data_IF_100509901866
#
_entry.id   IF_100509901866
#
_cell.length_a   1.000
_cell.length_b   1.000
_cell.length_c   1.000
_cell.angle_alpha   90.00
_cell.angle_beta   90.00
_cell.angle_gamma   90.00
#
_symmetry.space_group_name_H-M   'P 1'
#
loop_
_entity.id
_entity.type
_entity.pdbx_description
1 polymer ?
#
# COMPACT_ATOMS: atom_id res chain seq x y z
N UNK A 1 16.07 13.30 24.66
CA UNK A 1 15.24 14.39 23.98
C UNK A 1 13.79 13.93 24.44
N UNK A 2 13.57 13.20 23.69
CA UNK A 2 12.30 12.22 23.53
C UNK A 2 11.31 11.83 25.39
N UNK A 3 12.30 11.19 25.90
CA UNK A 3 12.27 11.13 27.35
C UNK A 3 12.01 12.49 27.74
N UNK A 4 12.39 13.62 27.74
CA UNK A 4 12.26 14.91 28.57
C UNK A 4 10.41 15.07 27.74
N UNK A 5 10.18 15.33 26.59
CA UNK A 5 8.65 15.22 26.35
C UNK A 5 8.10 14.28 27.14
N UNK A 6 8.20 13.21 27.38
CA UNK A 6 7.50 12.34 27.40
C UNK A 6 7.01 12.58 29.36
N UNK A 7 8.10 13.08 29.92
CA UNK A 7 8.37 13.30 31.51
C UNK A 7 7.27 15.02 31.71
N UNK A 8 7.78 15.79 31.05
CA UNK A 8 6.85 16.63 30.42
C UNK A 8 5.04 16.54 30.27
N UNK A 9 4.94 15.65 29.82
CA UNK A 9 3.50 15.26 29.64
C UNK A 9 2.67 14.39 30.64
N UNK A 10 3.82 13.95 31.17
CA UNK A 10 3.11 13.06 32.36
C UNK A 10 3.38 14.34 33.70
N UNK A 11 3.99 15.53 33.71
CA UNK A 11 4.20 16.29 34.78
C UNK A 11 2.96 17.73 34.35
N UNK A 12 2.61 18.04 33.28
CA UNK A 12 1.37 18.00 32.27
C UNK A 12 -0.02 17.97 32.93
N UNK A 13 0.10 16.31 32.95
CA UNK A 13 -1.05 15.57 33.29
C UNK A 13 -1.32 15.81 35.03
N UNK A 14 -0.19 15.69 35.57
CA UNK A 14 -0.28 15.94 37.37
C UNK A 14 -1.62 16.94 37.30
N UNK A 15 -0.32 18.43 36.62
CA UNK A 15 -0.48 19.74 37.12
C UNK A 15 -2.64 19.87 36.68
N UNK A 16 -2.79 19.20 35.24
CA UNK A 16 -4.28 18.91 35.14
C UNK A 16 -4.86 18.70 36.31
N UNK A 17 -4.58 17.64 36.34
CA UNK A 17 -4.98 16.15 37.93
C UNK A 17 -5.60 17.30 38.51
N UNK A 18 -4.49 18.05 39.09
CA UNK A 18 -4.59 18.72 40.68
C UNK A 18 -5.23 19.67 40.44
N UNK A 19 -5.11 20.07 39.26
CA UNK A 19 -5.99 21.64 38.90
C UNK A 19 -7.34 21.02 38.96
N UNK A 20 -7.94 20.26 38.45
CA UNK A 20 -9.43 19.83 38.28
C UNK A 20 -10.09 19.09 39.20
N UNK A 21 -8.78 18.54 39.96
CA UNK A 21 -9.77 17.85 41.44
C UNK A 21 -10.52 18.65 42.28
N UNK A 22 -9.72 20.04 42.07
CA UNK A 22 -10.24 20.95 42.57
C UNK A 22 -11.88 21.76 42.35
N UNK A 23 -12.37 21.05 41.38
CA UNK A 23 -13.26 21.48 40.36
C UNK A 23 -14.82 19.70 40.41
N UNK A 24 -15.57 20.17 40.60
CA UNK A 24 -16.40 18.83 41.24
C UNK A 24 -16.95 17.88 40.01
N UNK A 25 -16.02 17.84 39.14
CA UNK A 25 -16.18 17.28 37.30
C UNK A 25 -16.10 15.69 37.58
N UNK A 26 -16.87 15.30 36.79
CA UNK A 26 -16.56 13.55 36.56
C UNK A 26 -15.41 12.84 35.79
N UNK A 27 -14.92 11.91 36.79
CA UNK A 27 -14.00 11.23 36.35
C UNK A 27 -13.86 11.09 34.53
N UNK A 28 -14.96 10.50 33.84
CA UNK A 28 -14.46 10.58 32.32
C UNK A 28 -13.96 11.77 31.53
N UNK A 29 -14.61 12.73 32.09
CA UNK A 29 -14.17 14.18 31.60
C UNK A 29 -12.51 14.73 31.55
N UNK A 30 -11.98 14.26 32.76
CA UNK A 30 -10.71 13.98 32.73
C UNK A 30 -9.73 13.34 32.10
N UNK A 31 -10.31 11.80 31.74
CA UNK A 31 -9.54 10.80 30.68
C UNK A 31 -10.13 11.63 29.63
N UNK A 32 -10.88 12.22 28.85
CA UNK A 32 -11.28 12.77 27.46
C UNK A 32 -10.13 13.95 27.36
N UNK A 33 -10.15 14.90 28.51
CA UNK A 33 -9.16 16.06 28.30
C UNK A 33 -7.68 15.55 28.34
N UNK A 34 -7.49 14.96 28.81
CA UNK A 34 -6.07 13.92 28.76
C UNK A 34 -5.66 13.77 27.44
N UNK A 35 -6.61 12.49 27.02
CA UNK A 35 -6.60 12.24 25.40
C UNK A 35 -6.36 12.69 24.59
N UNK A 36 -7.28 14.21 24.38
CA UNK A 36 -7.52 15.08 23.42
C UNK A 36 -6.21 15.68 23.36
N UNK A 37 -5.38 16.30 24.87
CA UNK A 37 -4.10 16.94 24.95
C UNK A 37 -3.71 16.27 24.30
N UNK A 38 -2.71 15.53 24.79
CA UNK A 38 -2.72 13.99 24.23
C UNK A 38 -2.44 13.75 22.71
N UNK A 39 -3.67 13.54 22.16
CA UNK A 39 -3.49 13.28 20.75
C UNK A 39 -2.88 14.36 19.92
N UNK A 40 -3.35 16.29 20.39
CA UNK A 40 -3.24 17.25 19.93
C UNK A 40 -1.47 17.35 19.75
N UNK A 41 -0.85 17.23 20.79
CA UNK A 41 0.61 17.25 21.10
C UNK A 41 1.19 16.41 19.99
N UNK A 42 0.60 15.11 20.20
CA UNK A 42 1.55 13.86 18.47
C UNK A 42 0.77 14.21 17.42
N UNK A 43 -0.05 15.43 17.42
CA UNK A 43 -0.34 15.54 15.96
C UNK A 43 0.73 16.60 15.34
N UNK A 44 0.54 17.69 16.32
CA UNK A 44 1.44 18.78 16.26
C UNK A 44 3.15 18.74 15.89
N UNK A 45 3.69 17.17 16.47
CA UNK A 45 4.72 17.08 16.58
C UNK A 45 5.17 16.47 14.77
N UNK A 46 4.38 15.11 14.97
CA UNK A 46 3.90 14.73 13.81
C UNK A 46 3.93 15.51 12.45
N UNK A 47 3.58 16.82 12.45
CA UNK A 47 3.15 17.85 11.96
C UNK A 47 4.21 18.57 11.19
N UNK A 48 5.04 19.08 12.46
CA UNK A 48 6.19 19.36 12.74
C UNK A 48 7.40 18.67 11.54
N UNK A 49 7.29 17.54 12.03
CA UNK A 49 8.04 16.32 11.24
C UNK A 49 7.96 16.34 9.82
N UNK A 50 6.69 16.43 9.50
CA UNK A 50 6.06 16.24 8.28
C UNK A 50 6.99 17.30 7.72
N UNK A 51 6.51 18.82 8.39
CA UNK A 51 7.11 20.05 7.49
C UNK A 51 8.62 20.07 7.11
N UNK A 52 9.27 19.41 8.19
CA UNK A 52 10.33 19.66 8.03
C UNK A 52 11.18 18.53 7.54
N UNK A 53 10.47 17.49 7.25
CA UNK A 53 11.16 16.13 6.15
C UNK A 53 10.87 16.68 4.74
N UNK A 54 9.77 17.15 4.69
CA UNK A 54 8.86 17.80 2.77
C UNK A 54 9.78 18.89 2.61
N UNK A 55 10.64 19.75 3.67
CA UNK A 55 11.34 20.91 3.11
C UNK A 55 13.19 20.53 2.77
N UNK A 56 13.22 19.49 3.62
CA UNK A 56 14.79 19.05 4.09
C UNK A 56 14.60 18.26 2.36
N UNK A 57 13.46 17.72 1.72
CA UNK A 57 13.49 16.39 0.60
C UNK A 57 13.63 17.54 -0.41
N UNK A 58 12.59 18.25 -0.63
CA UNK A 58 12.36 19.39 -1.72
C UNK A 58 13.73 20.19 -1.47
N UNK A 59 14.40 20.72 -0.78
CA UNK A 59 15.65 20.71 -0.77
C UNK A 59 16.55 20.77 -1.21
N UNK A 60 16.68 19.15 -0.92
CA UNK A 60 18.29 18.56 -1.73
C UNK A 60 17.30 17.86 -2.96
N UNK A 61 16.36 17.97 -3.29
CA UNK A 61 15.59 17.51 -4.77
C UNK A 61 16.37 18.72 -5.77
N UNK A 62 16.07 19.86 -5.68
CA UNK A 62 15.91 20.69 -5.96
C UNK A 62 17.59 21.10 -6.37
N UNK A 63 18.21 20.73 -5.28
CA UNK A 63 19.90 21.40 -5.17
C UNK A 63 20.80 19.90 -6.08
N UNK A 64 19.73 19.07 -6.14
CA UNK A 64 20.27 17.59 -6.43
C UNK A 64 20.07 17.54 -8.15
N UNK A 65 19.10 18.30 -8.48
CA UNK A 65 18.84 18.17 -9.94
C UNK A 65 19.58 19.58 -10.67
N UNK A 66 19.99 20.21 -9.80
CA UNK A 66 20.66 22.07 -10.39
C UNK A 66 22.12 20.76 -10.31
N UNK A 67 22.64 20.29 -9.89
CA UNK A 67 23.99 19.84 -9.59
C UNK A 67 24.55 18.49 -10.56
N UNK A 68 23.14 17.57 -11.55
CA UNK A 68 23.60 16.89 -12.04
C UNK A 68 22.99 17.03 -13.47
N UNK A 69 24.07 16.50 -14.69
CA UNK A 69 23.74 16.43 -15.65
C UNK A 69 23.16 15.35 -16.01
N UNK A 70 22.40 14.39 -15.36
CA UNK A 70 21.63 13.61 -15.46
C UNK A 70 20.21 14.10 -16.10
N UNK A 71 19.53 13.66 -16.62
CA UNK A 71 17.65 13.98 -16.88
C UNK A 71 17.01 13.08 -15.77
N UNK A 72 17.72 11.89 -15.23
CA UNK A 72 16.39 10.71 -14.79
C UNK A 72 15.88 11.90 -13.12
N UNK A 73 16.93 12.23 -12.67
CA UNK A 73 16.44 12.60 -11.79
C UNK A 73 15.24 13.77 -11.44
N UNK A 74 15.05 14.55 -12.75
CA UNK A 74 13.77 15.11 -13.11
C UNK A 74 12.42 14.40 -12.99
N UNK A 75 12.55 13.11 -13.12
CA UNK A 75 11.73 12.31 -13.70
C UNK A 75 11.07 11.43 -11.88
N UNK A 76 11.89 11.74 -11.13
CA UNK A 76 11.82 11.43 -9.74
C UNK A 76 11.19 12.65 -8.97
N UNK A 77 11.33 13.92 -9.42
CA UNK A 77 10.69 15.54 -9.25
C UNK A 77 9.50 15.43 -9.53
N UNK A 78 9.36 14.62 -10.62
CA UNK A 78 7.96 15.41 -11.67
C UNK A 78 6.80 14.38 -11.00
N UNK A 79 7.41 12.54 -10.30
CA UNK A 79 6.69 11.88 -10.36
C UNK A 79 6.21 11.87 -8.48
N UNK A 80 7.12 12.95 -8.47
CA UNK A 80 6.84 13.22 -6.66
C UNK A 80 7.31 12.60 -5.58
N UNK A 81 8.23 11.46 -5.98
CA UNK A 81 8.91 10.32 -5.34
C UNK A 81 9.24 10.76 -3.77
N UNK A 82 10.02 11.57 -3.67
CA UNK A 82 10.67 12.34 -2.85
C UNK A 82 9.33 12.82 -1.45
N UNK A 83 8.02 13.23 -2.30
CA UNK A 83 7.23 13.81 -1.67
C UNK A 83 6.34 12.86 -0.73
N UNK A 84 6.43 11.75 -1.69
CA UNK A 84 5.49 10.83 -1.06
C UNK A 84 6.41 9.84 -0.03
N UNK A 85 7.97 9.63 0.03
CA UNK A 85 8.53 9.18 0.86
C UNK A 85 8.59 10.35 2.13
N UNK A 86 8.25 11.60 2.00
CA UNK A 86 8.42 12.43 2.95
C UNK A 86 7.10 12.09 4.22
N UNK A 87 5.93 11.35 3.64
CA UNK A 87 5.09 10.87 4.20
C UNK A 87 5.34 9.69 5.68
N UNK A 88 6.24 9.35 5.31
CA UNK A 88 6.82 8.00 6.35
C UNK A 88 7.22 8.53 7.58
N UNK A 89 8.22 9.37 6.95
CA UNK A 89 8.73 10.18 8.43
C UNK A 89 7.44 11.12 10.11
N UNK A 90 6.08 11.17 9.33
CA UNK A 90 5.02 11.50 10.12
C UNK A 90 4.55 10.53 10.78
N UNK A 91 4.34 9.25 10.30
CA UNK A 91 3.94 7.92 10.21
C UNK A 91 4.78 7.12 11.17
N UNK A 92 6.19 7.02 11.18
CA UNK A 92 7.30 6.66 12.21
C UNK A 92 7.00 7.45 13.48
N UNK A 93 7.31 9.24 13.27
CA UNK A 93 6.72 9.61 14.94
C UNK A 93 5.57 9.18 15.58
N UNK A 94 4.36 9.03 15.10
CA UNK A 94 3.51 8.08 15.43
C UNK A 94 3.46 6.83 16.20
N UNK A 95 4.00 6.17 14.90
CA UNK A 95 4.39 4.70 15.77
C UNK A 95 5.28 4.61 16.77
N UNK A 96 6.40 5.37 16.87
CA UNK A 96 6.98 5.36 18.18
C UNK A 96 7.07 6.01 19.19
N UNK A 97 5.85 7.01 19.28
CA UNK A 97 5.32 7.81 20.50
C UNK A 97 4.40 7.13 20.67
N UNK A 98 3.34 6.54 20.40
CA UNK A 98 1.82 5.76 20.15
C UNK A 98 1.72 5.62 21.79
N UNK A 99 2.93 4.83 22.31
CA UNK A 99 2.93 3.66 23.11
C UNK A 99 3.16 4.58 24.81
N UNK A 100 4.12 5.89 24.24
CA UNK A 100 4.44 6.71 25.24
C UNK A 100 3.16 7.80 25.84
N UNK A 101 2.27 8.03 24.69
CA UNK A 101 1.16 9.08 24.41
C UNK A 101 0.08 8.36 24.98
N UNK A 102 -0.24 7.16 24.85
CA UNK A 102 -1.27 6.27 24.81
C UNK A 102 -1.65 4.97 25.56
N UNK A 103 -0.28 4.81 26.00
CA UNK A 103 0.12 3.57 27.07
C UNK A 103 -1.56 3.56 28.30
N UNK A 104 -1.82 4.18 28.43
CA UNK A 104 -2.56 4.37 29.85
C UNK A 104 -4.00 4.05 28.70
N UNK A 105 -4.03 4.38 27.68
CA UNK A 105 -4.95 3.93 27.07
C UNK A 105 -5.00 2.64 25.77
N UNK A 106 -4.94 1.63 26.62
CA UNK A 106 -4.77 0.33 25.67
C UNK A 106 -5.92 -0.07 24.26
N UNK A 107 -7.05 0.83 24.47
CA UNK A 107 -8.08 0.40 22.88
C UNK A 107 -7.63 1.47 22.51
N UNK A 108 -7.34 2.90 22.27
CA UNK A 108 -6.94 3.83 21.38
C UNK A 108 -5.27 3.47 21.45
N UNK A 109 -4.28 3.00 22.22
CA UNK A 109 -3.00 2.29 21.61
C UNK A 109 -3.18 1.63 20.75
N UNK A 110 -4.03 0.47 20.91
CA UNK A 110 -4.27 -0.74 19.82
C UNK A 110 -4.86 0.51 18.12
N UNK A 111 -5.82 0.69 18.23
CA UNK A 111 -6.24 1.65 17.17
C UNK A 111 -5.39 2.77 16.32
N UNK A 112 -4.41 3.09 17.32
CA UNK A 112 -3.73 4.55 16.70
C UNK A 112 -2.31 3.16 16.18
N UNK A 113 -2.02 2.87 17.07
CA UNK A 113 -0.26 1.88 16.91
C UNK A 113 -0.79 0.84 14.85
N UNK A 114 -1.87 0.39 15.15
CA UNK A 114 -2.67 -0.21 13.66
C UNK A 114 -2.87 0.67 12.50
N UNK A 115 -3.47 1.59 13.14
CA UNK A 115 -3.34 2.88 12.13
C UNK A 115 -2.44 3.57 11.11
N UNK A 116 -1.25 3.42 12.41
CA UNK A 116 0.23 4.08 12.09
C UNK A 116 1.10 2.97 11.29
N UNK A 117 0.49 2.08 11.39
CA UNK A 117 1.09 0.35 10.65
C UNK A 117 1.41 0.35 9.31
N UNK A 118 -0.44 0.58 9.16
CA UNK A 118 -1.55 0.34 7.84
C UNK A 118 -0.90 1.62 7.00
N UNK A 119 -1.18 2.74 7.62
CA UNK A 119 -0.99 4.31 6.93
C UNK A 119 1.25 4.24 6.19
N UNK A 120 1.91 3.51 7.00
CA UNK A 120 3.45 3.05 6.43
C UNK A 120 2.78 2.37 5.31
N UNK A 121 2.49 0.74 5.94
CA UNK A 121 2.28 0.02 4.22
C UNK A 121 2.15 0.90 3.39
N UNK A 122 0.78 1.30 3.58
CA UNK A 122 0.39 2.63 2.33
C UNK A 122 1.12 3.34 1.86
N UNK A 123 1.82 4.24 2.10
CA UNK A 123 3.20 4.98 1.93
C UNK A 123 3.77 4.39 1.14
N UNK A 124 4.95 3.34 1.65
CA UNK A 124 5.67 2.34 0.87
C UNK A 124 5.02 2.13 -0.05
N UNK A 125 4.52 1.19 -0.46
CA UNK A 125 3.66 0.60 -1.92
C UNK A 125 3.21 1.69 -2.62
N UNK A 126 3.08 2.76 -2.19
CA UNK A 126 2.78 4.00 -3.10
C UNK A 126 3.97 4.92 -3.98
N UNK A 127 5.18 4.53 -2.58
CA UNK A 127 5.98 5.48 -3.00
C UNK A 127 6.82 4.19 -4.41
N UNK A 128 6.49 3.14 -4.22
CA UNK A 128 6.92 1.89 -4.92
C UNK A 128 6.72 2.23 -6.19
N UNK A 129 4.82 2.07 -6.25
CA UNK A 129 4.41 2.65 -7.82
C UNK A 129 4.71 3.93 -7.86
N UNK A 130 5.30 4.97 -7.34
CA UNK A 130 5.70 6.33 -8.13
C UNK A 130 7.66 6.04 -8.89
N UNK A 131 8.00 4.79 -8.00
CA UNK A 131 9.22 4.71 -8.30
C UNK A 131 9.12 3.69 -9.80
N UNK A 132 8.68 2.75 -9.77
CA UNK A 132 7.98 2.23 -11.24
C UNK A 132 7.30 2.92 -12.62
N UNK A 133 6.54 4.05 -12.49
CA UNK A 133 6.59 4.72 -13.12
C UNK A 133 7.52 5.88 -13.80
N UNK A 134 8.50 6.10 -12.54
CA UNK A 134 9.78 6.89 -13.35
C UNK A 134 10.59 5.68 -14.29
N UNK A 135 10.66 4.56 -13.95
CA UNK A 135 11.37 4.04 -14.90
C UNK A 135 10.57 3.56 -16.16
N UNK A 136 9.18 3.94 -16.40
CA UNK A 136 8.58 3.86 -17.38
C UNK A 136 8.93 5.35 -17.88
N UNK A 137 8.81 6.20 -17.51
CA UNK A 137 9.58 7.45 -18.55
C UNK A 137 10.43 7.52 -18.62
N UNK A 138 11.24 7.04 -18.00
CA UNK A 138 13.03 6.73 -18.11
C UNK A 138 12.98 5.98 -19.66
N UNK A 139 12.36 4.71 -19.62
CA UNK A 139 12.21 4.22 -20.74
C UNK A 139 11.81 4.39 -21.93
N UNK A 140 10.78 5.37 -22.12
CA UNK A 140 10.28 5.91 -22.99
C UNK A 140 10.73 7.01 -23.37
N UNK A 141 11.92 7.27 -22.92
CA UNK A 141 12.91 8.53 -23.24
C UNK A 141 13.91 8.17 -24.59
N UNK A 142 13.47 6.62 -24.63
CA UNK A 142 14.75 5.79 -25.81
C UNK A 142 13.96 5.58 -27.07
N UNK A 143 14.51 6.09 -28.01
CA UNK A 143 14.35 5.70 -29.20
C UNK A 143 13.81 4.40 -29.99
N UNK A 144 14.05 3.45 -29.07
CA UNK A 144 13.42 1.95 -29.11
C UNK A 144 12.02 1.22 -28.34
N UNK A 145 12.10 2.36 -27.64
CA UNK A 145 10.83 2.67 -26.55
C UNK A 145 9.22 1.95 -27.62
N UNK A 146 9.44 3.05 -28.65
CA UNK A 146 8.69 2.92 -30.02
C UNK A 146 7.89 1.94 -30.18
N UNK A 147 8.97 1.11 -30.11
CA UNK A 147 8.65 -0.59 -30.93
C UNK A 147 8.42 -1.65 -30.12
N UNK A 148 8.73 -1.00 -28.60
CA UNK A 148 8.98 -2.08 -27.63
C UNK A 148 8.33 -1.48 -26.29
N UNK A 149 6.69 -0.84 -26.50
CA UNK A 149 6.31 -0.20 -25.30
C UNK A 149 6.17 -1.08 -23.94
N UNK A 150 7.03 -0.52 -22.77
CA UNK A 150 7.19 -1.78 -21.45
C UNK A 150 6.36 -1.24 -20.45
N UNK A 151 4.32 -0.33 -21.38
CA UNK A 151 3.88 -0.25 -19.85
C UNK A 151 2.69 -0.97 -19.08
N UNK A 152 2.57 -2.11 -20.48
CA UNK A 152 1.90 -3.43 -20.00
C UNK A 152 2.80 -3.89 -18.88
N UNK A 153 3.99 -4.04 -19.02
CA UNK A 153 4.75 -4.95 -17.99
C UNK A 153 4.81 -4.27 -16.67
N UNK A 154 5.11 -2.59 -16.95
CA UNK A 154 4.98 -1.54 -15.43
C UNK A 154 3.48 -1.77 -14.89
N UNK A 155 2.82 -1.93 -15.53
CA UNK A 155 1.08 -2.31 -14.94
C UNK A 155 0.79 -3.43 -14.82
N UNK A 156 1.48 -4.19 -15.09
CA UNK A 156 1.33 -5.66 -14.08
C UNK A 156 2.21 -5.67 -13.06
N UNK A 157 3.10 -5.12 -12.65
CA UNK A 157 4.30 -4.55 -11.63
C UNK A 157 3.51 -3.74 -10.76
N UNK A 158 2.62 -2.53 -11.12
CA UNK A 158 1.97 -2.25 -9.80
C UNK A 158 0.71 -2.31 -9.79
N UNK A 159 0.36 -3.86 -10.52
CA UNK A 159 -0.85 -4.18 -10.02
C UNK A 159 -0.28 -5.75 -8.63
N UNK A 160 0.44 -6.25 -8.81
CA UNK A 160 1.42 -7.20 -7.91
C UNK A 160 1.49 -6.06 -6.65
N UNK A 161 2.32 -5.00 -6.88
CA UNK A 161 2.33 -3.99 -6.06
C UNK A 161 1.59 -3.98 -4.89
N UNK A 162 0.01 -3.23 -5.98
CA UNK A 162 -0.93 -2.97 -5.01
C UNK A 162 -1.63 -4.59 -3.98
N UNK A 163 -1.82 -5.72 -4.95
CA UNK A 163 -2.09 -6.65 -4.15
C UNK A 163 -1.49 -7.38 -3.12
N UNK A 164 0.19 -7.00 -3.49
CA UNK A 164 1.13 -7.26 -2.15
C UNK A 164 0.91 -6.16 -0.53
N UNK A 165 0.53 -5.29 -1.14
CA UNK A 165 0.19 -4.18 -0.08
C UNK A 165 -1.09 -4.01 0.45
N UNK A 166 -1.53 -4.64 0.36
CA UNK A 166 -3.48 -5.09 0.45
C UNK A 166 -3.10 -6.11 0.99
N UNK A 167 -2.45 -7.50 1.08
CA UNK A 167 -2.40 -8.72 1.63
C UNK A 167 -1.87 -8.40 2.61
N UNK A 168 -0.36 -7.47 3.11
CA UNK A 168 0.57 -7.31 4.06
C UNK A 168 -0.49 -6.35 4.89
N UNK A 169 -1.56 -5.50 4.92
CA UNK A 169 -2.42 -5.06 5.50
C UNK A 169 -3.69 -5.88 5.96
N UNK A 170 -4.09 -7.18 5.16
CA UNK A 170 -4.87 -7.68 6.00
C UNK A 170 -4.31 -9.11 7.00
N UNK A 171 -2.98 -9.24 6.50
CA UNK A 171 -2.26 -10.42 7.51
C UNK A 171 -1.80 -9.62 8.72
N UNK A 172 -1.86 -8.43 8.66
CA UNK A 172 -1.49 -7.51 9.74
C UNK A 172 -2.65 -7.53 10.76
N UNK A 173 -4.00 -7.14 10.05
CA UNK A 173 -4.97 -7.14 10.98
C UNK A 173 -5.67 -8.75 11.23
N UNK A 174 -5.45 -9.35 10.55
CA UNK A 174 -6.32 -11.07 10.96
C UNK A 174 -5.31 -11.42 12.01
N UNK A 175 -3.40 -11.70 11.57
CA UNK A 175 -2.39 -12.15 12.54
C UNK A 175 -2.82 -13.34 11.28
N UNK A 176 -3.22 -13.58 9.84
CA UNK A 176 -2.93 -14.92 9.18
C UNK A 176 -2.07 -14.40 8.26
N UNK A 177 -1.18 -15.57 8.20
CA UNK A 177 0.33 -15.29 7.29
C UNK A 177 0.24 -15.52 5.82
N UNK A 178 0.51 -14.29 4.95
CA UNK A 178 0.32 -14.37 3.49
C UNK A 178 0.14 -15.92 2.69
N UNK A 179 1.05 -16.46 3.23
CA UNK A 179 0.56 -17.90 2.31
C UNK A 179 -0.50 -18.66 2.73
N UNK A 180 -1.18 -18.70 3.71
CA UNK A 180 -2.32 -18.94 4.05
C UNK A 180 -3.57 -18.39 3.04
N UNK A 181 -3.46 -16.90 2.89
CA UNK A 181 -4.09 -16.64 2.29
C UNK A 181 -4.11 -16.98 0.49
N UNK A 182 -2.95 -16.94 0.22
CA UNK A 182 -2.58 -17.53 -1.19
C UNK A 182 -3.22 -19.41 -1.00
N UNK A 183 -3.06 -19.77 0.60
CA UNK A 183 -3.33 -21.47 -0.03
C UNK A 183 -5.06 -21.94 -0.29
N UNK A 184 -5.57 -20.41 0.38
CA UNK A 184 -6.98 -20.40 0.31
C UNK A 184 -7.60 -20.29 -1.11
N UNK A 185 -7.08 -18.60 -1.42
CA UNK A 185 -7.30 -18.22 -2.97
C UNK A 185 -7.43 -19.29 -4.39
N UNK A 186 -5.67 -19.88 -3.86
CA UNK A 186 -5.43 -20.98 -4.71
C UNK A 186 -6.22 -22.35 -4.50
N UNK A 187 -6.45 -23.07 -3.46
CA UNK A 187 -7.36 -24.18 -3.53
C UNK A 187 -8.90 -23.54 -3.97
N UNK A 188 -9.37 -22.33 -3.87
CA UNK A 188 -10.84 -21.73 -4.19
C UNK A 188 -10.66 -21.82 -5.69
N UNK A 189 -9.77 -21.46 -6.73
CA UNK A 189 -8.94 -21.19 -7.56
C UNK A 189 -9.34 -22.81 -8.48
N UNK A 190 -8.30 -23.44 -7.81
CA UNK A 190 -8.14 -24.80 -8.29
C UNK A 190 -9.88 -25.68 -8.62
N UNK A 191 -10.53 -25.35 -7.39
CA UNK A 191 -11.74 -26.16 -7.30
C UNK A 191 -12.58 -24.98 -8.46
N UNK A 192 -13.05 -23.68 -8.85
CA UNK A 192 -13.62 -23.34 -10.00
C UNK A 192 -12.91 -23.99 -11.26
N UNK A 193 -11.73 -23.90 -11.69
CA UNK A 193 -10.85 -24.15 -12.75
C UNK A 193 -11.61 -25.70 -13.37
N UNK A 194 -11.39 -26.51 -11.76
CA UNK A 194 -12.39 -28.04 -12.05
C UNK A 194 -13.69 -27.77 -12.33
N UNK A 195 -14.17 -26.97 -11.85
CA UNK A 195 -15.93 -26.91 -11.93
C UNK A 195 -16.10 -26.34 -13.30
N UNK A 196 -15.49 -25.39 -13.50
CA UNK A 196 -15.40 -24.49 -15.38
C UNK A 196 -14.39 -25.35 -16.53
N UNK A 197 -13.70 -26.62 -15.89
CA UNK A 197 -12.87 -27.13 -17.17
C UNK A 197 -13.24 -27.26 -18.75
N UNK A 198 -14.81 -27.62 -18.40
CA UNK A 198 -14.98 -27.95 -20.11
C UNK A 198 -15.85 -26.96 -20.48
N UNK A 199 -16.37 -26.02 -19.92
CA UNK A 199 -16.86 -24.83 -20.01
C UNK A 199 -15.48 -23.88 -20.80
N UNK A 200 -14.14 -24.07 -20.21
CA UNK A 200 -13.19 -23.16 -20.64
C UNK A 200 -12.73 -23.82 -22.24
N UNK A 201 -12.35 -25.01 -21.76
CA UNK A 201 -12.24 -25.90 -23.14
C UNK A 201 -13.02 -25.84 -24.12
N UNK A 202 -14.20 -25.53 -24.06
CA UNK A 202 -15.19 -25.06 -25.13
C UNK A 202 -15.08 -23.74 -25.56
N UNK A 203 -15.02 -22.75 -24.68
CA UNK A 203 -14.47 -21.08 -25.11
C UNK A 203 -13.48 -21.10 -25.78
N UNK A 204 -11.95 -21.92 -25.29
CA UNK A 204 -10.68 -21.84 -26.30
C UNK A 204 -11.22 -22.29 -27.41
N UNK A 205 -11.93 -23.67 -27.83
CA UNK A 205 -12.02 -24.12 -28.75
C UNK A 205 -12.51 -23.35 -29.72
N UNK A 206 -14.01 -22.65 -29.64
CA UNK A 206 -14.66 -21.30 -30.19
C UNK A 206 -13.68 -20.08 -30.65
N UNK A 207 -12.63 -19.96 -29.64
CA UNK A 207 -11.80 -18.45 -29.98
C UNK A 207 -10.90 -19.44 -31.18
N UNK A 208 -10.13 -20.79 -31.18
CA UNK A 208 -9.50 -21.25 -31.93
C UNK A 208 -10.18 -21.35 -33.24
N UNK A 209 -11.42 -22.41 -33.57
CA UNK A 209 -12.14 -22.58 -34.42
C UNK A 209 -12.30 -21.17 -35.18
N UNK A 210 -12.57 -19.88 -34.67
CA UNK A 210 -12.78 -18.48 -35.22
C UNK A 210 -11.46 -18.14 -35.68
N UNK A 211 -10.58 -17.74 -35.05
CA UNK A 211 -9.39 -17.22 -35.31
C UNK A 211 -8.99 -17.55 -36.25
N UNK A 212 -8.66 -19.26 -36.34
CA UNK A 212 -8.13 -20.08 -37.52
C UNK A 212 -8.86 -19.76 -38.63
N UNK A 213 -9.86 -19.79 -38.42
CA UNK A 213 -11.09 -19.86 -39.63
C UNK A 213 -11.29 -21.63 -40.25
N UNK A 214 -11.15 -22.31 -38.84
CA UNK A 214 -11.04 -23.68 -39.58
C UNK A 214 -12.22 -24.27 -40.45
N UNK A 215 -13.83 -23.43 -39.50
CA UNK A 215 -15.02 -23.87 -39.88
C UNK A 215 -16.09 -22.68 -40.73
N UNK A 216 -16.37 -22.35 -41.99
CA UNK A 216 -17.18 -21.29 -42.09
C UNK A 216 -18.96 -21.96 -42.05
N UNK A 217 -19.59 -21.00 -42.13
CA UNK A 217 -20.80 -20.96 -42.39
C UNK A 217 -20.89 -21.59 -43.68
N UNK A 218 -21.58 -22.87 -43.96
CA UNK A 218 -21.99 -23.87 -44.87
C UNK A 218 -21.16 -24.86 -45.39
N UNK A 219 -19.68 -25.00 -44.31
CA UNK A 219 -19.38 -25.74 -44.06
C UNK A 219 -19.92 -27.68 -43.57
N UNK A 220 -20.04 -28.23 -44.67
CA UNK A 220 -20.23 -30.03 -44.03
C UNK A 220 -18.95 -30.58 -43.08
N UNK A 221 -19.77 -30.84 -41.78
CA UNK A 221 -18.99 -31.20 -41.26
C UNK A 221 -18.96 -32.74 -41.27
N UNK A 222 -18.10 -33.73 -41.27
CA UNK A 222 -18.16 -35.32 -40.30
C UNK A 222 -18.17 -35.05 -39.08
N UNK A 223 -18.49 -35.62 -37.93
CA UNK A 223 -17.80 -35.93 -36.70
C UNK A 223 -17.63 -37.57 -36.89
N UNK A 224 -16.85 -38.01 -36.43
CA UNK A 224 -16.33 -39.62 -36.11
C UNK A 224 -17.15 -39.92 -34.78
N UNK A 225 -17.64 -40.76 -34.49
CA UNK A 225 -18.35 -41.24 -33.46
C UNK A 225 -16.75 -41.73 -32.87
N UNK A 226 -17.25 -41.66 -31.19
CA UNK A 226 -16.37 -42.07 -30.31
C UNK A 226 -15.52 -43.38 -30.51
N UNK A 227 -16.41 -44.20 -30.78
CA UNK A 227 -16.47 -45.56 -30.74
C UNK A 227 -14.86 -45.89 -31.74
N UNK A 228 -14.72 -44.96 -33.13
CA UNK A 228 -14.02 -45.41 -33.85
C UNK A 228 -12.13 -44.31 -33.53
N UNK A 229 -12.40 -43.61 -32.81
CA UNK A 229 -10.61 -43.43 -32.61
C UNK A 229 -10.12 -43.57 -31.12
N UNK A 230 -10.59 -44.66 -30.70
CA UNK A 230 -9.62 -45.77 -29.76
C UNK A 230 -8.83 -46.43 -30.78
N UNK A 231 -8.86 -46.47 -31.98
CA UNK A 231 -8.27 -47.88 -32.72
C UNK A 231 -7.24 -47.23 -33.51
N UNK A 232 -6.42 -46.16 -33.23
CA UNK A 232 -5.69 -45.69 -33.85
C UNK A 232 -4.08 -45.03 -32.94
#
# INVERSE_FOLDING_TARGET
>A
MFDNLIKKSDDLRKWLTDLLETTILPEWTFALIDLGLRALILFILSFLVYYVAKKILLFYTIKLVRKTKSRYDDYLVHRRVFHRISHIAPAIVIYALDESFFGIYPSILKITHTLAIIYMIGIVFWTLQAALSVLEDIYNTKPYAIERPIRSYIQLLNLITIIVGALLIITYLTGVDVAKIFAGLGAMAAILLLIFKDTILGFVAGIQLSANKMMRVGDWISMLPITQMERF
#
